data_IF_200138346059
#
_entry.id   IF_200138346059
#
_cell.length_a   1.000
_cell.length_b   1.000
_cell.length_c   1.000
_cell.angle_alpha   90.00
_cell.angle_beta   90.00
_cell.angle_gamma   90.00
#
_symmetry.space_group_name_H-M   'P 1'
#
loop_
_entity.id
_entity.type
_entity.pdbx_description
1 polymer ?
#
# COMPACT_ATOMS: atom_id res chain seq x y z
N UNK A 1 -12.00 -6.01 -4.25
CA UNK A 1 -10.87 -6.05 -4.74
C UNK A 1 -10.12 -5.96 -3.89
N UNK A 2 -9.02 -7.50 -4.51
CA UNK A 2 -8.17 -7.44 -3.32
C UNK A 2 -7.14 -6.50 -3.26
N UNK A 3 -6.29 -5.85 -2.49
CA UNK A 3 -5.52 -5.15 -2.58
C UNK A 3 -4.31 -5.53 -3.21
N UNK A 4 -3.84 -6.80 -3.21
CA UNK A 4 -2.53 -6.94 -4.39
C UNK A 4 -3.26 -7.13 -6.26
N UNK A 5 -4.13 -6.89 -6.24
CA UNK A 5 -4.48 -6.80 -7.62
C UNK A 5 -4.02 -5.29 -8.14
N UNK A 6 -3.62 -4.24 -7.12
CA UNK A 6 -2.54 -2.89 -7.34
C UNK A 6 -1.35 -3.09 -6.57
N UNK A 7 -1.65 -3.50 -5.94
CA UNK A 7 -0.27 -3.45 -5.15
C UNK A 7 0.09 -4.97 -5.43
N UNK A 8 0.57 -5.28 -6.51
CA UNK A 8 1.00 -6.74 -7.01
C UNK A 8 2.61 -6.89 -6.68
N UNK A 9 3.44 -6.27 -6.17
CA UNK A 9 4.77 -6.32 -5.98
C UNK A 9 5.11 -7.17 -4.25
N UNK A 10 3.48 -6.32 -3.59
CA UNK A 10 3.41 -6.16 -2.08
C UNK A 10 4.26 -8.07 -1.31
N UNK A 11 3.78 -9.07 -2.16
CA UNK A 11 4.32 -10.34 -1.45
C UNK A 11 5.52 -10.53 -2.61
N UNK A 12 6.22 -9.95 -3.31
CA UNK A 12 7.53 -10.38 -4.04
C UNK A 12 8.43 -9.36 -3.67
N UNK A 13 8.21 -8.43 -3.45
CA UNK A 13 9.36 -7.24 -3.32
C UNK A 13 9.32 -6.38 -1.73
N UNK A 14 10.41 -6.09 -1.19
CA UNK A 14 10.17 -5.22 0.03
C UNK A 14 9.24 -4.47 -0.45
N UNK A 15 9.05 -3.59 -1.63
CA UNK A 15 8.24 -2.47 -1.82
C UNK A 15 7.03 -2.94 -2.39
N UNK A 16 5.59 -2.02 -2.11
CA UNK A 16 4.08 -2.77 -2.60
C UNK A 16 4.37 -1.49 -3.71
N UNK A 17 4.28 -1.83 -5.23
CA UNK A 17 3.89 -1.31 -6.05
C UNK A 17 3.02 0.39 -6.05
N UNK A 18 3.24 1.25 -6.82
CA UNK A 18 2.08 2.15 -6.72
C UNK A 18 1.62 1.63 -8.19
N UNK A 19 -0.28 1.67 -8.56
CA UNK A 19 -0.61 0.98 -9.63
C UNK A 19 -0.28 2.28 -10.41
N UNK A 20 0.00 2.37 -12.26
CA UNK A 20 -0.18 3.14 -12.91
C UNK A 20 -1.84 3.38 -13.53
N UNK A 21 -1.75 4.61 -14.11
CA UNK A 21 -3.24 4.73 -14.48
C UNK A 21 -3.72 3.78 -15.42
N UNK A 22 -2.76 3.33 -16.41
CA UNK A 22 -3.06 2.26 -16.96
C UNK A 22 -4.03 0.75 -16.21
N UNK A 23 -3.06 0.67 -15.03
CA UNK A 23 -4.13 -0.40 -14.28
C UNK A 23 -5.48 -0.19 -13.91
N UNK A 24 -6.19 1.56 -13.50
CA UNK A 24 -7.38 1.97 -13.59
C UNK A 24 -8.27 2.00 -14.70
N UNK A 25 -7.47 2.13 -15.79
CA UNK A 25 -8.38 2.20 -17.17
C UNK A 25 -8.64 0.80 -17.23
N UNK A 26 -7.78 -0.17 -17.25
CA UNK A 26 -8.30 -1.73 -17.38
C UNK A 26 -9.77 -1.84 -17.41
N UNK A 27 -10.04 -1.06 -15.90
CA UNK A 27 -11.61 -1.21 -15.94
C UNK A 27 -12.36 0.29 -16.46
N UNK A 28 -11.83 0.90 -15.72
CA UNK A 28 -12.79 2.49 -15.78
C UNK A 28 -12.65 3.06 -17.20
N UNK A 29 -12.11 1.99 -18.33
CA UNK A 29 -12.35 2.50 -19.46
C UNK A 29 -14.18 2.40 -19.70
N UNK A 30 -14.49 1.18 -18.86
CA UNK A 30 -16.39 1.09 -19.43
C UNK A 30 -16.98 1.43 -17.91
N UNK A 31 -16.27 1.18 -16.50
CA UNK A 31 -16.99 1.38 -15.52
C UNK A 31 -16.60 2.76 -15.00
N UNK A 32 -18.21 3.18 -14.83
CA UNK A 32 -18.46 4.53 -14.44
C UNK A 32 -18.73 4.07 -12.70
N UNK A 33 -18.54 5.57 -11.78
CA UNK A 33 -19.03 5.35 -10.82
C UNK A 33 -20.55 5.26 -10.59
N UNK A 34 -21.36 4.97 -9.37
CA UNK A 34 -22.65 4.86 -9.47
C UNK A 34 -23.19 6.37 -8.69
N UNK A 35 -22.41 6.93 -7.79
CA UNK A 35 -22.65 8.43 -7.65
C UNK A 35 -22.11 9.67 -8.47
N UNK A 36 -22.22 11.02 -8.42
CA UNK A 36 -21.78 12.01 -8.86
C UNK A 36 -20.61 12.26 -7.77
N UNK A 37 -20.23 12.09 -7.21
CA UNK A 37 -18.46 11.66 -6.81
C UNK A 37 -17.55 10.82 -7.05
N UNK A 38 -18.35 9.46 -7.13
CA UNK A 38 -17.35 9.13 -8.03
C UNK A 38 -16.88 9.01 -9.51
N UNK A 39 -18.02 9.14 -10.65
CA UNK A 39 -17.75 9.95 -11.70
C UNK A 39 -17.26 11.00 -11.72
N UNK A 40 -17.23 12.01 -11.02
CA UNK A 40 -16.07 13.00 -10.61
C UNK A 40 -15.04 12.50 -10.83
N UNK A 41 -14.77 11.83 -9.85
CA UNK A 41 -12.89 10.89 -9.51
C UNK A 41 -13.10 9.98 -10.77
N UNK A 42 -13.78 9.08 -11.32
CA UNK A 42 -13.00 8.47 -12.29
C UNK A 42 -13.07 9.42 -13.39
N UNK A 43 -13.86 10.94 -13.87
CA UNK A 43 -13.36 11.61 -14.80
C UNK A 43 -11.84 11.97 -14.65
N UNK A 44 -11.29 12.58 -13.50
CA UNK A 44 -10.02 13.08 -13.57
C UNK A 44 -8.89 11.74 -14.05
N UNK A 45 -9.24 10.61 -13.58
CA UNK A 45 -8.77 9.17 -13.88
C UNK A 45 -8.39 9.28 -15.41
N UNK A 46 -9.51 8.96 -16.02
CA UNK A 46 -9.80 9.23 -17.29
C UNK A 46 -8.89 10.66 -18.12
N UNK A 47 -9.33 11.79 -17.32
CA UNK A 47 -8.34 13.04 -18.30
C UNK A 47 -6.80 12.90 -17.88
N UNK A 48 -6.31 12.56 -16.93
CA UNK A 48 -5.11 11.98 -16.98
C UNK A 48 -4.31 11.01 -17.94
N UNK A 49 -5.18 10.08 -17.95
CA UNK A 49 -4.85 8.47 -18.65
C UNK A 49 -4.86 9.50 -20.33
N UNK A 50 -5.22 10.52 -20.32
CA UNK A 50 -5.49 11.22 -21.84
C UNK A 50 -4.83 11.96 -22.17
N UNK A 51 -4.12 12.82 -21.43
CA UNK A 51 -2.92 13.51 -21.31
C UNK A 51 -1.59 12.94 -21.09
N UNK A 52 -1.67 11.69 -20.95
CA UNK A 52 0.03 10.63 -20.60
C UNK A 52 0.46 11.49 -19.17
N UNK A 53 -0.30 11.76 -18.64
CA UNK A 53 0.75 12.27 -16.83
C UNK A 53 0.20 11.04 -16.41
N UNK A 54 1.16 11.30 -15.07
CA UNK A 54 1.07 10.02 -14.13
C UNK A 54 0.29 10.53 -12.57
N UNK A 55 -0.30 9.93 -12.50
CA UNK A 55 -1.24 10.15 -11.01
C UNK A 55 -0.23 10.45 -10.00
N UNK A 56 -0.96 12.08 -9.32
CA UNK A 56 0.17 12.98 -8.44
C UNK A 56 -0.43 12.21 -7.24
N UNK A 57 0.50 10.92 -6.93
CA UNK A 57 -0.12 10.70 -5.63
C UNK A 57 -0.09 11.49 -4.15
N UNK A 58 -0.33 10.92 -3.45
CA UNK A 58 -0.02 11.69 -2.14
C UNK A 58 0.42 10.10 -0.83
N UNK A 59 1.64 10.81 -0.75
CA UNK A 59 2.44 9.31 0.02
C UNK A 59 1.85 9.50 1.24
N UNK A 60 0.74 8.36 1.47
CA UNK A 60 0.23 9.05 3.16
C UNK A 60 1.11 8.40 4.18
N UNK A 61 1.51 6.94 3.99
CA UNK A 61 2.35 6.18 4.52
C UNK A 61 3.65 5.91 4.44
N UNK A 62 3.83 6.61 5.60
CA UNK A 62 6.15 6.90 5.90
C UNK A 62 6.34 6.53 7.00
N UNK A 63 7.30 5.35 6.87
CA UNK A 63 7.80 4.95 8.11
C UNK A 63 9.53 6.20 7.92
N UNK A 64 10.15 6.15 9.01
CA UNK A 64 11.21 6.80 9.23
C UNK A 64 12.64 6.18 8.81
N UNK A 65 13.16 6.97 8.05
CA UNK A 65 14.18 6.73 6.76
C UNK A 65 14.91 5.67 7.17
N UNK A 66 15.56 5.52 8.81
CA UNK A 66 16.09 4.34 9.35
C UNK A 66 15.12 3.44 8.89
N UNK A 67 14.46 3.30 8.99
CA UNK A 67 13.73 1.87 8.93
C UNK A 67 13.65 1.11 7.65
N UNK A 68 14.29 -0.10 7.42
CA UNK A 68 14.18 -0.88 6.28
C UNK A 68 13.00 -1.89 6.32
N UNK A 69 11.74 -1.47 6.33
CA UNK A 69 10.68 -2.17 6.15
C UNK A 69 10.39 -2.83 4.95
N UNK A 70 9.71 -4.18 5.00
CA UNK A 70 9.95 -5.12 3.95
C UNK A 70 8.55 -5.87 3.72
N UNK A 71 7.85 -5.56 2.84
CA UNK A 71 6.36 -5.83 2.44
C UNK A 71 6.72 -7.71 2.57
N UNK A 72 7.46 -7.74 1.52
CA UNK A 72 6.93 -9.57 0.99
C UNK A 72 7.22 -10.18 2.36
N UNK A 73 8.30 -10.11 3.54
CA UNK A 73 8.06 -10.68 4.87
C UNK A 73 6.86 -10.75 5.51
N UNK A 74 5.78 -8.94 5.30
CA UNK A 74 5.60 -9.50 6.50
C UNK A 74 3.81 -9.88 5.71
N UNK A 75 3.68 -9.78 3.98
CA UNK A 75 2.80 -10.57 3.84
C UNK A 75 3.02 -12.26 3.82
N UNK A 76 4.01 -12.46 3.83
CA UNK A 76 4.15 -13.89 3.77
C UNK A 76 4.32 -14.48 5.09
N UNK A 77 4.04 -13.95 5.88
CA UNK A 77 3.99 -14.08 7.74
C UNK A 77 2.41 -14.33 7.44
N UNK A 78 1.67 -14.02 6.98
CA UNK A 78 0.18 -13.98 6.89
C UNK A 78 -0.22 -12.54 7.66
N UNK A 79 0.48 -11.45 7.75
CA UNK A 79 -0.23 -9.92 8.51
C UNK A 79 -1.14 -9.77 7.28
N UNK A 80 -2.38 -9.05 7.46
CA UNK A 80 -3.24 -8.82 6.96
C UNK A 80 -3.08 -7.09 6.10
N UNK A 81 -3.38 -6.99 5.46
CA UNK A 81 -3.02 -5.45 4.87
C UNK A 81 -4.02 -4.11 5.62
N UNK A 82 -4.58 -4.77 6.24
CA UNK A 82 -5.55 -3.97 7.31
C UNK A 82 -4.94 -3.61 8.56
N UNK A 83 -4.24 -4.37 9.02
CA UNK A 83 -3.42 -4.41 10.50
C UNK A 83 -2.93 -3.00 10.18
N UNK A 84 -2.01 -2.83 9.43
CA UNK A 84 -1.43 -1.56 8.72
C UNK A 84 -2.44 -0.29 8.50
N UNK A 85 -2.80 -0.51 7.67
CA UNK A 85 -3.81 0.37 6.68
C UNK A 85 -4.59 0.76 6.97
N UNK A 86 -5.53 0.20 7.79
CA UNK A 86 -6.75 0.26 8.02
C UNK A 86 -7.98 -0.32 7.02
N UNK A 87 -8.81 -0.14 7.04
CA UNK A 87 -10.06 -0.62 5.72
C UNK A 87 -10.36 0.52 4.90
N UNK A 88 -9.24 0.31 4.29
CA UNK A 88 -8.95 1.70 3.25
C UNK A 88 -10.46 1.18 2.26
N UNK A 89 -10.79 0.32 1.98
CA UNK A 89 -12.68 0.18 1.55
C UNK A 89 -13.16 0.92 1.69
N UNK A 90 -13.27 0.90 2.60
CA UNK A 90 -14.50 1.83 3.36
C UNK A 90 -14.03 3.58 3.49
N UNK A 91 -12.51 3.82 3.98
CA UNK A 91 -12.43 5.33 3.93
C UNK A 91 -12.80 5.78 2.56
N UNK A 92 -13.08 7.19 2.30
CA UNK A 92 -13.01 8.36 1.14
C UNK A 92 -11.90 8.89 0.75
N UNK A 93 -10.93 9.16 1.55
CA UNK A 93 -9.87 9.38 1.43
C UNK A 93 -8.87 8.68 2.49
N UNK A 94 -7.34 8.52 1.87
CA UNK A 94 -7.24 6.87 2.80
C UNK A 94 -6.04 7.95 3.77
N UNK A 95 -6.26 7.48 4.79
CA UNK A 95 -5.55 8.05 5.84
C UNK A 95 -5.03 7.15 6.84
N UNK A 96 -3.87 7.69 7.25
CA UNK A 96 -3.25 6.76 8.82
C UNK A 96 -3.62 5.95 9.79
N UNK A 97 -3.51 5.20 9.95
CA UNK A 97 -4.44 4.48 10.90
C UNK A 97 -3.45 3.86 12.08
N UNK A 98 -2.08 3.78 11.92
CA UNK A 98 -1.25 3.43 12.81
C UNK A 98 -0.26 4.33 13.12
N UNK A 99 0.49 4.64 14.19
CA UNK A 99 1.63 5.45 14.12
C UNK A 99 2.76 5.04 13.30
N UNK A 100 3.19 4.09 12.81
CA UNK A 100 4.37 2.95 12.07
C UNK A 100 5.62 4.02 13.05
N UNK A 101 5.43 4.07 13.74
CA UNK A 101 6.60 4.64 15.12
C UNK A 101 7.45 3.29 15.10
N UNK A 102 8.81 3.12 15.74
CA UNK A 102 9.05 2.47 16.01
C UNK A 102 8.72 1.25 16.86
N UNK A 103 8.36 1.80 18.44
CA UNK A 103 7.49 1.38 19.56
C UNK A 103 6.67 0.19 18.72
N UNK A 104 5.60 1.23 18.13
CA UNK A 104 4.41 0.28 17.41
C UNK A 104 4.78 -0.99 16.46
N UNK A 105 5.73 -0.76 16.15
CA UNK A 105 6.53 -2.15 15.47
C UNK A 105 6.99 -3.04 15.77
N UNK A 106 7.86 -2.67 17.14
CA UNK A 106 8.32 -3.58 18.37
C UNK A 106 7.67 -4.23 18.68
N UNK A 107 6.31 -3.29 19.62
CA UNK A 107 4.89 -3.81 20.18
C UNK A 107 4.41 -5.17 19.42
N UNK A 108 3.69 -5.15 18.11
CA UNK A 108 3.23 -5.94 17.11
C UNK A 108 3.86 -7.26 16.98
N UNK A 109 5.65 -6.55 16.94
CA UNK A 109 6.75 -8.01 16.65
C UNK A 109 6.49 -8.92 17.93
N UNK A 110 6.42 -8.12 18.79
CA UNK A 110 6.71 -9.27 20.25
C UNK A 110 5.39 -9.46 20.55
N UNK A 111 4.02 -9.42 20.74
CA UNK A 111 2.95 -9.84 20.26
C UNK A 111 2.52 -11.28 19.74
N UNK A 112 3.39 -11.26 18.15
CA UNK A 112 3.60 -12.41 17.23
C UNK A 112 4.87 -13.25 17.56
N UNK A 113 5.66 -12.92 18.68
CA UNK A 113 6.60 -13.89 18.52
C UNK A 113 7.53 -13.76 17.50
N UNK A 114 7.43 -12.68 16.70
CA UNK A 114 8.98 -12.48 15.79
C UNK A 114 10.03 -11.60 16.08
N UNK A 115 11.10 -11.66 15.51
CA UNK A 115 12.40 -11.01 16.04
C UNK A 115 12.39 -9.38 16.19
N UNK A 116 12.34 -9.27 17.00
CA UNK A 116 12.90 -7.45 17.67
C UNK A 116 14.00 -7.16 17.39
N UNK A 117 14.70 -7.64 16.69
CA UNK A 117 16.19 -7.84 16.10
C UNK A 117 16.04 -6.78 14.79
N UNK A 118 15.54 -5.29 14.97
CA UNK A 118 15.16 -4.74 13.36
C UNK A 118 16.32 -5.13 12.66
N UNK A 119 17.48 -4.66 13.04
CA UNK A 119 19.30 -4.28 12.57
C UNK A 119 19.42 -5.50 11.84
N UNK A 120 19.05 -6.89 12.11
CA UNK A 120 20.03 -7.99 11.81
C UNK A 120 19.37 -8.32 10.77
N UNK A 121 18.10 -8.01 10.23
CA UNK A 121 17.68 -8.51 8.80
C UNK A 121 18.07 -7.84 7.83
N UNK A 122 18.96 -6.88 7.97
CA UNK A 122 19.19 -6.19 6.55
C UNK A 122 20.48 -7.59 6.51
N UNK A 123 21.08 -8.50 7.13
CA UNK A 123 21.96 -9.35 7.09
C UNK A 123 21.50 -10.59 6.19
N UNK A 124 20.55 -10.98 5.76
CA UNK A 124 19.76 -11.75 5.16
C UNK A 124 19.78 -11.43 4.00
N UNK A 125 20.95 -11.33 3.66
CA UNK A 125 20.67 -11.44 1.68
C UNK A 125 22.20 -11.82 1.43
N UNK A 126 21.99 -12.99 1.93
CA UNK A 126 23.84 -13.74 1.32
C UNK A 126 22.96 -15.14 1.50
N UNK A 127 23.21 -15.19 -0.34
CA UNK A 127 22.85 -16.44 -1.10
C UNK A 127 21.65 -16.98 -1.30
#
# INVERSE_FOLDING_TARGET
MECQFCHWTSAKSPYASIPEVETCMGCHKLIGGKTEEQQKEIAKIREIYEKGEPIPWVKVHVTPDYVKFNHKRHVKAGVGCQECHGQIPEMETVERVTSMKMGWCVDCHRERGASIDLCSLSSIVKR
#
